data_IF_200849253555
#
_entry.id   IF_200849253555
#
_cell.length_a   1.000
_cell.length_b   1.000
_cell.length_c   1.000
_cell.angle_alpha   90.00
_cell.angle_beta   90.00
_cell.angle_gamma   90.00
#
_symmetry.space_group_name_H-M   'P 1'
#
loop_
_entity.id
_entity.type
_entity.pdbx_description
1 polymer ?
#
# COMPACT_ATOMS: atom_id res chain seq x y z
N UNK A 1 -37.75 22.88 32.63
CA UNK A 1 -36.17 23.36 33.26
C UNK A 1 -35.20 22.86 31.60
N UNK A 2 -35.81 22.65 30.39
CA UNK A 2 -35.01 21.92 29.42
C UNK A 2 -34.36 22.85 27.92
N UNK A 3 -35.50 24.15 28.11
CA UNK A 3 -35.57 24.88 27.39
C UNK A 3 -34.28 25.96 27.18
N UNK A 4 -33.45 26.04 28.12
CA UNK A 4 -31.92 27.03 28.66
C UNK A 4 -31.14 26.38 27.74
N UNK A 5 -31.02 25.24 27.59
CA UNK A 5 -29.67 24.56 27.44
C UNK A 5 -29.45 24.59 26.06
N UNK A 6 -30.47 24.90 25.03
CA UNK A 6 -30.28 24.96 23.68
C UNK A 6 -29.49 26.16 23.09
N UNK A 7 -30.23 27.25 23.53
CA UNK A 7 -29.92 28.61 23.52
C UNK A 7 -28.06 28.73 23.71
N UNK A 8 -27.38 28.41 24.99
CA UNK A 8 -25.67 28.15 25.50
C UNK A 8 -25.19 27.73 24.40
N UNK A 9 -25.38 26.22 23.67
CA UNK A 9 -24.83 25.69 22.70
C UNK A 9 -24.72 26.27 21.45
N UNK A 10 -26.18 26.76 20.45
CA UNK A 10 -26.09 27.78 19.81
C UNK A 10 -25.16 28.60 19.47
N UNK A 11 -24.98 29.32 20.51
CA UNK A 11 -24.31 30.44 20.89
C UNK A 11 -22.80 30.27 20.48
N UNK A 12 -22.30 28.88 21.39
CA UNK A 12 -21.02 28.71 21.58
C UNK A 12 -20.73 28.10 19.57
N UNK A 13 -21.34 26.94 19.06
CA UNK A 13 -21.17 26.71 17.60
C UNK A 13 -20.82 28.07 16.50
N UNK A 14 -21.64 29.21 17.26
CA UNK A 14 -21.30 30.66 16.24
C UNK A 14 -20.32 31.28 16.63
N UNK A 15 -19.76 31.57 17.70
CA UNK A 15 -18.34 31.58 18.83
C UNK A 15 -16.98 31.39 17.80
N UNK A 16 -17.12 29.69 17.19
CA UNK A 16 -16.05 28.95 16.48
C UNK A 16 -16.12 29.35 15.22
N UNK A 17 -17.50 29.57 14.60
CA UNK A 17 -17.46 29.77 13.32
C UNK A 17 -16.66 31.12 12.65
N UNK A 18 -16.77 32.19 13.38
CA UNK A 18 -15.92 33.63 13.50
C UNK A 18 -14.57 33.37 13.84
N UNK A 19 -13.93 32.76 14.24
CA UNK A 19 -12.36 32.43 14.27
C UNK A 19 -11.86 31.92 13.49
N UNK A 20 -12.56 31.54 12.20
CA UNK A 20 -11.57 30.91 11.02
C UNK A 20 -11.50 31.60 9.87
N UNK A 21 -11.43 32.98 9.76
CA UNK A 21 -11.22 34.19 8.75
C UNK A 21 -10.01 34.87 9.53
N UNK A 22 -9.02 34.28 9.48
CA UNK A 22 -7.67 35.02 9.46
C UNK A 22 -7.24 34.87 7.51
N UNK A 23 -6.96 36.10 7.27
CA UNK A 23 -6.82 36.29 6.17
C UNK A 23 -5.20 36.01 5.56
N UNK A 24 -4.87 35.78 4.30
CA UNK A 24 -3.47 34.73 3.92
C UNK A 24 -2.57 35.69 4.07
N UNK A 25 -1.53 35.96 4.38
CA UNK A 25 -0.29 35.92 4.23
C UNK A 25 0.34 35.84 3.02
N UNK A 26 0.23 37.01 2.46
CA UNK A 26 1.17 37.36 1.50
C UNK A 26 2.61 36.73 1.16
N UNK A 27 2.79 35.79 0.18
CA UNK A 27 3.99 35.19 -0.49
C UNK A 27 5.34 36.34 -0.38
N UNK A 28 6.23 36.16 0.62
CA UNK A 28 7.44 36.90 0.64
C UNK A 28 8.14 36.31 -0.83
N UNK A 29 8.65 37.08 -1.45
CA UNK A 29 9.54 36.98 -2.73
C UNK A 29 10.30 36.50 -2.56
N UNK A 30 11.01 35.80 -3.30
CA UNK A 30 12.48 34.90 -3.21
C UNK A 30 14.08 35.60 -2.87
N UNK A 31 14.20 35.33 -1.58
CA UNK A 31 15.29 35.94 -1.62
C UNK A 31 16.63 35.66 -2.15
N UNK A 32 17.16 36.15 -3.06
CA UNK A 32 18.10 36.04 -3.81
C UNK A 32 19.48 35.11 -3.22
N UNK A 33 19.74 34.41 -3.30
CA UNK A 33 21.05 33.74 -2.93
C UNK A 33 22.22 34.45 -3.95
N UNK A 34 22.95 34.29 -2.68
CA UNK A 34 24.21 35.21 -2.90
C UNK A 34 25.32 33.96 -3.87
N UNK A 35 25.39 34.25 -4.98
CA UNK A 35 26.42 33.63 -5.62
C UNK A 35 27.99 33.68 -5.41
N UNK A 36 28.76 32.55 -4.53
CA UNK A 36 29.40 32.34 -4.28
C UNK A 36 30.65 32.54 -5.53
N UNK A 37 31.51 33.95 -5.24
CA UNK A 37 32.63 34.49 -5.99
C UNK A 37 33.66 33.37 -5.91
N UNK A 38 34.45 32.69 -6.75
CA UNK A 38 35.56 32.34 -6.27
C UNK A 38 36.94 33.40 -6.03
N UNK A 39 37.50 32.76 -5.23
CA UNK A 39 38.66 34.09 -4.60
C UNK A 39 39.37 34.24 -6.09
N UNK A 40 39.73 35.11 -6.62
CA UNK A 40 40.45 36.26 -7.73
C UNK A 40 42.08 35.84 -6.96
N UNK A 41 42.74 35.44 -7.89
CA UNK A 41 43.82 35.28 -7.56
C UNK A 41 44.53 36.53 -7.71
N UNK A 42 45.26 37.15 -5.96
CA UNK A 42 45.72 38.07 -5.46
C UNK A 42 47.05 37.59 -6.01
N UNK A 43 48.14 38.51 -6.63
CA UNK A 43 50.03 37.77 -7.27
C UNK A 43 50.49 38.61 -5.85
N UNK A 44 50.57 37.98 -4.78
CA UNK A 44 51.54 38.34 -3.47
C UNK A 44 52.85 37.70 -3.56
N UNK A 45 54.21 38.61 -4.29
CA UNK A 45 55.88 38.54 -4.24
C UNK A 45 56.03 37.52 -2.97
N UNK A 46 56.84 36.65 -3.33
CA UNK A 46 57.16 35.81 -1.67
C UNK A 46 58.21 36.40 -0.80
N UNK A 47 57.62 37.31 -0.12
CA UNK A 47 58.75 37.94 1.13
C UNK A 47 59.32 37.00 2.23
N UNK A 48 60.43 36.32 1.87
CA UNK A 48 61.14 35.67 2.77
C UNK A 48 61.32 35.95 4.25
N UNK A 49 61.13 35.69 5.55
CA UNK A 49 61.35 36.39 6.10
C UNK A 49 63.50 36.69 6.99
N UNK A 50 63.42 37.40 7.12
CA UNK A 50 65.26 37.44 7.14
C UNK A 50 65.78 35.95 8.03
N UNK A 51 66.73 36.16 7.75
CA UNK A 51 67.49 35.22 8.37
C UNK A 51 68.06 35.39 9.85
N UNK A 52 67.81 35.05 10.68
CA UNK A 52 68.35 35.48 12.04
C UNK A 52 69.66 34.79 12.37
N UNK A 53 70.62 35.94 12.57
CA UNK A 53 72.21 35.48 13.14
C UNK A 53 71.83 34.45 14.25
N UNK A 54 72.19 33.04 14.17
CA UNK A 54 72.86 32.37 15.63
C UNK A 54 74.05 33.04 16.19
N UNK A 55 74.88 34.13 16.27
CA UNK A 55 75.99 34.29 16.89
C UNK A 55 75.80 35.34 18.18
N UNK A 56 74.62 35.30 18.43
CA UNK A 56 73.90 36.54 19.86
C UNK A 56 73.38 35.63 20.96
N UNK A 57 74.10 34.32 21.40
CA UNK A 57 73.49 33.79 22.33
C UNK A 57 74.32 34.13 23.64
N UNK A 58 73.10 34.91 24.47
CA UNK A 58 73.32 35.97 25.90
C UNK A 58 72.57 34.58 26.49
N UNK A 59 73.89 33.94 27.25
CA UNK A 59 72.67 33.15 28.22
C UNK A 59 72.47 34.07 30.00
N UNK A 60 71.16 33.60 30.07
CA UNK A 60 70.49 33.76 31.33
C UNK A 60 70.68 32.61 32.10
N UNK A 61 70.87 33.33 33.35
CA UNK A 61 71.42 32.21 34.46
C UNK A 61 70.16 31.29 34.79
N UNK A 62 70.57 30.20 35.04
CA UNK A 62 68.85 29.48 35.60
C UNK A 62 68.29 29.43 36.75
N UNK A 63 67.06 30.37 37.04
CA UNK A 63 66.54 30.62 38.57
C UNK A 63 65.82 28.83 38.19
N UNK A 64 65.60 27.98 39.27
CA UNK A 64 65.20 26.77 39.34
C UNK A 64 63.47 27.06 39.30
N UNK A 65 63.04 26.86 38.38
CA UNK A 65 62.09 26.53 38.27
C UNK A 65 60.60 25.26 39.01
N UNK A 66 59.87 26.01 39.87
CA UNK A 66 58.98 24.26 40.27
C UNK A 66 58.67 23.52 38.76
N UNK A 67 58.78 22.03 39.21
CA UNK A 67 58.08 21.32 37.92
C UNK A 67 56.84 22.04 37.68
N UNK A 68 56.16 22.08 36.68
CA UNK A 68 55.42 22.46 35.96
C UNK A 68 55.03 20.58 35.87
N UNK A 69 53.36 21.12 36.28
CA UNK A 69 52.61 19.55 35.95
C UNK A 69 52.46 19.46 34.40
N UNK A 70 52.64 18.05 33.92
CA UNK A 70 52.73 17.24 32.48
C UNK A 70 50.83 17.89 32.68
N UNK A 71 50.64 18.21 30.93
CA UNK A 71 49.42 18.57 30.87
C UNK A 71 48.93 17.36 30.41
N UNK A 72 47.89 17.49 31.55
CA UNK A 72 46.88 15.51 31.27
C UNK A 72 46.32 15.80 29.72
N UNK A 73 46.31 14.96 28.82
CA UNK A 73 46.37 14.76 27.47
C UNK A 73 44.86 15.21 27.73
N UNK A 74 43.85 16.41 27.11
CA UNK A 74 42.61 16.45 26.88
C UNK A 74 41.82 15.54 26.13
N UNK A 75 41.41 14.75 26.27
CA UNK A 75 41.04 13.83 25.18
C UNK A 75 40.39 14.54 24.17
N UNK A 76 40.55 14.91 22.99
CA UNK A 76 39.81 15.71 21.37
C UNK A 76 38.79 14.83 21.68
N UNK A 77 37.20 16.09 21.90
CA UNK A 77 36.14 14.94 21.89
C UNK A 77 35.67 14.48 20.60
N UNK A 78 35.45 13.05 20.64
CA UNK A 78 35.47 12.06 19.72
C UNK A 78 34.01 12.49 19.41
N UNK A 79 32.97 12.59 17.97
CA UNK A 79 31.86 12.87 18.11
C UNK A 79 31.48 11.55 17.57
N UNK A 80 30.35 10.50 17.81
CA UNK A 80 30.15 9.44 17.73
C UNK A 80 29.55 9.33 16.36
N UNK A 81 29.84 8.20 15.32
CA UNK A 81 29.89 7.71 13.95
C UNK A 81 28.90 6.22 14.18
N UNK A 82 27.77 6.49 13.49
CA UNK A 82 27.60 4.62 13.23
C UNK A 82 27.02 4.58 11.68
N UNK A 83 27.24 3.84 10.63
CA UNK A 83 26.91 3.25 9.80
C UNK A 83 26.85 2.23 9.34
N UNK A 84 25.55 1.76 8.36
CA UNK A 84 25.27 0.52 7.73
C UNK A 84 25.75 0.06 6.97
N UNK A 85 26.21 -0.63 6.60
CA UNK A 85 27.44 -1.17 5.77
C UNK A 85 26.61 -2.63 4.93
N UNK A 86 25.84 -3.17 5.89
CA UNK A 86 25.21 -4.91 5.64
C UNK A 86 24.24 -4.73 6.56
N UNK A 87 22.54 -4.66 6.28
CA UNK A 87 22.52 -5.02 4.59
C UNK A 87 23.17 -4.06 3.64
N UNK A 88 22.85 -3.81 2.53
CA UNK A 88 23.01 -2.79 1.65
C UNK A 88 21.55 -2.56 0.73
N UNK A 89 21.88 -0.82 0.23
CA UNK A 89 20.62 -0.52 0.38
C UNK A 89 19.37 -1.13 -0.67
N UNK A 90 18.40 -1.32 -0.73
CA UNK A 90 17.66 -2.43 -1.53
C UNK A 90 18.06 -3.83 -1.71
N UNK A 91 18.64 -4.20 -0.47
CA UNK A 91 18.87 -5.99 -0.13
C UNK A 91 17.27 -6.08 0.40
N UNK A 92 16.84 -7.36 -0.19
CA UNK A 92 16.30 -8.62 -0.28
C UNK A 92 15.93 -9.50 1.37
N UNK A 93 15.37 -8.62 1.83
CA UNK A 93 15.25 -9.30 3.41
C UNK A 93 14.25 -10.96 3.43
N UNK A 94 14.14 -12.04 3.81
CA UNK A 94 12.90 -13.02 3.81
C UNK A 94 12.89 -12.74 5.00
N UNK A 95 11.50 -13.23 5.37
CA UNK A 95 10.66 -12.85 6.15
C UNK A 95 10.66 -14.40 7.18
N UNK A 96 10.49 -14.34 8.65
CA UNK A 96 10.91 -15.30 9.30
C UNK A 96 12.54 -15.89 9.25
N UNK A 97 13.51 -14.97 8.52
CA UNK A 97 14.73 -15.77 8.73
C UNK A 97 15.54 -14.65 9.54
N UNK A 98 16.99 -14.98 10.14
CA UNK A 98 18.16 -14.26 10.66
C UNK A 98 18.62 -13.07 10.16
N UNK A 99 19.00 -12.11 10.01
CA UNK A 99 20.18 -11.08 9.52
C UNK A 99 21.15 -10.89 10.20
N UNK A 100 21.97 -11.04 9.88
CA UNK A 100 23.46 -9.48 10.73
C UNK A 100 23.18 -8.23 9.59
N UNK A 101 22.96 -7.42 10.49
CA UNK A 101 23.13 -6.13 10.29
C UNK A 101 24.93 -5.62 11.23
N UNK A 102 25.41 -4.47 9.86
CA UNK A 102 26.39 -3.95 10.82
C UNK A 102 27.11 -2.77 9.87
N UNK A 103 28.26 -2.53 10.44
CA UNK A 103 29.17 -1.58 9.72
C UNK A 103 30.11 -0.95 10.25
N UNK A 104 30.23 0.13 10.18
CA UNK A 104 31.13 1.42 11.30
C UNK A 104 30.85 1.93 12.05
N UNK A 105 31.83 2.03 13.40
CA UNK A 105 31.16 2.73 14.27
C UNK A 105 32.47 3.44 15.33
N UNK A 106 31.73 4.49 15.48
CA UNK A 106 32.66 5.70 16.73
C UNK A 106 31.80 5.64 17.55
N UNK A 107 32.19 5.08 18.66
CA UNK A 107 31.59 5.49 20.14
C UNK A 107 32.45 5.87 20.97
N UNK A 108 31.66 6.86 22.34
CA UNK A 108 32.35 7.17 23.56
C UNK A 108 32.50 6.15 24.21
N UNK A 109 32.87 6.11 25.58
CA UNK A 109 32.61 5.38 26.68
C UNK A 109 31.23 4.81 27.27
N UNK A 110 30.94 3.76 28.05
CA UNK A 110 29.74 3.87 28.08
C UNK A 110 28.51 3.89 27.33
N UNK A 111 28.28 4.60 25.51
CA UNK A 111 27.59 4.43 24.81
C UNK A 111 27.37 2.67 24.36
N UNK A 112 26.32 2.57 23.77
CA UNK A 112 25.66 1.34 23.17
C UNK A 112 24.96 1.41 21.86
N UNK A 113 25.15 0.05 21.33
CA UNK A 113 24.81 0.49 19.66
C UNK A 113 23.50 -0.55 20.07
N UNK A 114 22.16 -0.41 19.14
CA UNK A 114 20.85 -1.05 19.17
C UNK A 114 20.84 -0.93 17.53
N UNK A 115 20.46 -1.94 17.04
CA UNK A 115 19.42 -2.01 15.70
C UNK A 115 18.49 -2.73 15.85
N UNK A 116 17.20 -1.79 14.79
CA UNK A 116 15.66 -2.43 14.76
C UNK A 116 15.64 -2.50 13.11
N UNK A 117 15.04 -3.44 12.73
CA UNK A 117 14.05 -3.00 11.07
C UNK A 117 12.67 -2.72 11.76
N UNK A 118 12.50 -2.32 11.25
CA UNK A 118 11.21 -0.73 11.57
C UNK A 118 10.14 -1.34 9.55
N UNK A 119 8.90 -1.32 9.75
CA UNK A 119 8.55 -1.32 8.99
C UNK A 119 7.98 0.15 7.70
N UNK A 120 7.75 0.26 6.68
CA UNK A 120 7.75 1.79 6.26
C UNK A 120 6.70 2.60 6.77
N UNK A 121 5.59 1.73 7.32
CA UNK A 121 4.36 2.13 8.21
C UNK A 121 5.23 2.44 9.65
N UNK A 122 6.23 2.76 9.65
CA UNK A 122 6.74 3.02 11.35
C UNK A 122 7.07 1.97 12.40
N UNK A 123 6.20 1.16 12.40
CA UNK A 123 6.39 -0.01 13.45
C UNK A 123 7.51 -0.79 13.45
N UNK A 124 8.25 -1.17 14.63
CA UNK A 124 9.38 -1.84 14.79
C UNK A 124 9.19 -3.32 14.88
N UNK A 125 9.70 -3.95 14.35
CA UNK A 125 9.57 -5.34 13.58
C UNK A 125 10.46 -6.22 14.90
N UNK A 126 11.57 -5.75 14.28
CA UNK A 126 12.91 -6.48 14.99
C UNK A 126 13.59 -5.46 15.77
N UNK A 127 14.08 -5.63 17.05
CA UNK A 127 15.34 -4.93 17.88
C UNK A 127 16.43 -5.70 18.44
N UNK A 128 17.43 -5.46 18.53
CA UNK A 128 18.39 -6.37 19.01
C UNK A 128 19.74 -5.37 19.39
N UNK A 129 20.56 -5.55 20.59
CA UNK A 129 21.73 -5.33 20.99
C UNK A 129 22.88 -5.16 19.89
N UNK A 130 23.32 -4.43 19.79
CA UNK A 130 24.91 -4.39 18.53
C UNK A 130 25.77 -4.52 19.25
N UNK A 131 26.80 -5.40 19.12
CA UNK A 131 28.02 -5.87 19.84
C UNK A 131 29.34 -5.00 19.31
N UNK A 132 29.87 -4.19 19.76
CA UNK A 132 30.66 -3.35 19.53
C UNK A 132 32.23 -4.46 19.08
N UNK A 133 32.63 -4.31 18.11
CA UNK A 133 34.21 -4.77 17.52
C UNK A 133 35.01 -3.87 17.05
N UNK A 134 36.52 -4.29 16.89
CA UNK A 134 37.73 -3.44 16.77
C UNK A 134 37.62 -2.37 15.86
N UNK A 135 36.95 -2.80 14.88
CA UNK A 135 36.48 -1.80 13.70
C UNK A 135 35.03 -1.76 13.44
N UNK A 136 34.27 -1.80 14.21
CA UNK A 136 32.94 -1.59 13.73
C UNK A 136 32.03 -2.15 14.93
N UNK A 137 30.39 -2.93 13.89
CA UNK A 137 29.48 -3.13 15.11
C UNK A 137 28.75 -3.88 14.11
N UNK A 138 27.93 -5.46 14.65
CA UNK A 138 27.28 -6.16 14.49
C UNK A 138 25.99 -6.33 15.00
N UNK A 139 24.71 -6.88 14.25
CA UNK A 139 23.64 -7.29 15.46
C UNK A 139 22.96 -8.35 14.58
N UNK A 140 22.45 -9.15 15.40
CA UNK A 140 21.27 -10.25 14.10
C UNK A 140 20.13 -10.25 14.94
N UNK A 141 19.14 -9.68 13.90
CA UNK A 141 17.76 -9.39 13.50
C UNK A 141 16.97 -10.85 13.53
N UNK A 142 15.84 -11.12 13.94
CA UNK A 142 15.20 -11.68 13.88
C UNK A 142 13.96 -11.36 12.78
N UNK A 143 13.79 -11.50 11.65
CA UNK A 143 12.58 -10.55 10.83
C UNK A 143 11.31 -11.45 11.30
N UNK A 144 10.17 -11.09 11.53
CA UNK A 144 9.10 -11.76 11.74
C UNK A 144 8.31 -11.87 10.70
N UNK A 145 7.42 -12.73 10.33
CA UNK A 145 6.14 -13.40 9.30
C UNK A 145 5.53 -12.06 8.87
N UNK A 146 5.59 -11.15 9.78
CA UNK A 146 4.09 -10.50 9.42
C UNK A 146 4.00 -9.32 8.09
N UNK A 147 5.22 -8.52 7.58
CA UNK A 147 5.05 -7.29 7.49
C UNK A 147 5.61 -8.13 6.26
N UNK A 148 5.28 -7.98 4.85
CA UNK A 148 6.16 -7.64 3.28
C UNK A 148 5.80 -6.17 2.62
N UNK A 149 6.56 -5.98 1.71
CA UNK A 149 7.13 -4.47 1.05
C UNK A 149 8.14 -4.06 1.45
N UNK A 150 8.06 -2.91 2.10
CA UNK A 150 9.49 -2.17 2.29
C UNK A 150 9.40 -1.57 3.46
N UNK A 151 10.72 -1.89 4.28
CA UNK A 151 11.27 -1.46 5.32
C UNK A 151 12.66 -0.97 5.36
N UNK A 152 12.76 -0.84 7.05
CA UNK A 152 14.67 -0.03 7.04
C UNK A 152 14.77 -0.91 8.43
N UNK A 153 16.32 -0.73 7.95
CA UNK A 153 17.22 -1.62 9.19
C UNK A 153 18.13 0.04 9.48
N UNK A 154 17.58 0.16 10.90
CA UNK A 154 17.94 1.14 11.65
C UNK A 154 19.01 1.08 12.46
N UNK A 155 20.07 1.66 12.62
CA UNK A 155 21.36 1.36 13.92
C UNK A 155 21.71 2.69 14.28
N UNK A 156 21.22 2.83 15.96
CA UNK A 156 21.43 4.02 16.44
C UNK A 156 22.41 3.64 17.46
N UNK A 157 23.06 4.70 17.73
CA UNK A 157 24.46 4.79 18.95
C UNK A 157 23.27 5.32 20.37
N UNK A 158 23.50 4.79 21.31
CA UNK A 158 22.61 5.24 22.73
C UNK A 158 23.38 5.39 23.98
N UNK A 159 23.25 6.80 23.69
CA UNK A 159 23.82 7.54 25.75
C UNK A 159 23.41 6.52 26.79
N UNK A 160 24.26 6.55 27.96
CA UNK A 160 24.04 5.87 28.91
C UNK A 160 22.63 6.48 29.63
N UNK A 161 22.09 7.59 29.40
CA UNK A 161 20.45 7.91 29.58
C UNK A 161 19.86 7.51 28.63
N UNK A 162 19.79 6.51 27.86
CA UNK A 162 18.82 6.08 26.99
C UNK A 162 18.95 7.22 25.54
N UNK A 163 19.10 8.30 25.36
CA UNK A 163 19.11 9.46 24.43
C UNK A 163 20.04 9.04 23.00
N UNK A 164 19.39 9.36 21.87
CA UNK A 164 19.73 8.88 20.69
C UNK A 164 21.51 10.03 20.59
N UNK A 165 22.27 9.66 20.16
CA UNK A 165 23.76 10.31 19.89
C UNK A 165 24.05 10.00 18.58
N UNK A 166 24.06 9.53 17.85
CA UNK A 166 23.62 9.28 16.16
C UNK A 166 23.35 8.15 15.88
N UNK A 167 22.17 8.27 14.69
CA UNK A 167 21.33 7.75 13.88
C UNK A 167 21.80 6.90 12.13
N UNK A 168 21.74 5.79 11.88
CA UNK A 168 21.77 5.67 10.68
C UNK A 168 20.67 4.80 9.94
N UNK A 169 20.05 4.57 8.72
CA UNK A 169 18.80 3.99 8.16
C UNK A 169 19.80 3.37 6.60
N UNK A 170 18.89 2.62 6.48
CA UNK A 170 19.09 1.95 4.96
C UNK A 170 17.49 1.41 4.63
N UNK A 171 17.07 1.57 3.57
CA UNK A 171 15.76 1.21 3.34
C UNK A 171 16.38 -0.77 2.29
N UNK A 172 14.85 -1.58 2.77
CA UNK A 172 15.35 -2.65 2.35
C UNK A 172 13.64 -3.16 1.88
N UNK A 173 14.28 -4.39 1.16
CA UNK A 173 12.98 -5.05 0.73
C UNK A 173 12.85 -6.17 1.59
N UNK A 174 11.26 -6.26 2.07
CA UNK A 174 11.06 -7.31 3.06
C UNK A 174 9.68 -8.75 1.93
N UNK A 175 10.75 -9.69 1.76
CA UNK A 175 9.90 -10.81 1.02
C UNK A 175 10.05 -11.77 2.03
N UNK A 176 8.46 -12.27 1.06
CA UNK A 176 7.79 -13.66 1.56
C UNK A 176 8.83 -14.65 0.77
N UNK A 177 8.95 -15.61 1.80
CA UNK A 177 9.50 -16.82 0.99
C UNK A 177 8.07 -17.92 0.96
N UNK A 178 7.29 -18.06 -0.01
CA UNK A 178 6.24 -18.94 0.34
C UNK A 178 6.11 -20.00 0.66
N UNK A 179 7.24 -20.78 -0.02
CA UNK A 179 7.86 -22.28 0.76
C UNK A 179 7.21 -22.80 2.27
N UNK A 180 7.89 -21.34 3.16
CA UNK A 180 8.23 -21.57 5.16
C UNK A 180 7.09 -20.68 5.55
N UNK A 181 6.20 -19.92 4.85
CA UNK A 181 5.22 -19.41 5.76
C UNK A 181 4.03 -19.76 5.71
N UNK A 182 3.47 -19.90 6.75
CA UNK A 182 2.14 -20.90 6.89
C UNK A 182 1.38 -19.54 6.89
N UNK A 183 1.11 -18.53 7.06
CA UNK A 183 -0.09 -17.55 7.00
C UNK A 183 0.82 -15.87 6.37
N UNK A 184 0.38 -15.40 5.41
CA UNK A 184 0.71 -14.07 4.83
C UNK A 184 -0.71 -13.26 4.06
N UNK A 185 -0.05 -12.55 3.66
CA UNK A 185 -0.90 -11.30 3.23
C UNK A 185 0.14 -10.55 2.01
N UNK A 186 -0.08 -10.69 0.80
CA UNK A 186 0.31 -10.22 -0.78
C UNK A 186 -0.38 -9.25 -1.52
N UNK A 187 0.10 -8.24 -1.87
CA UNK A 187 -0.71 -7.23 -3.00
C UNK A 187 0.18 -7.75 -3.67
N UNK A 188 -0.87 -7.76 -5.16
CA UNK A 188 -0.72 -8.44 -6.60
C UNK A 188 -0.55 -6.85 -7.25
N UNK A 189 -1.74 -6.45 -6.79
CA UNK A 189 -1.70 -4.91 -7.47
C UNK A 189 -2.72 -4.02 -5.97
N UNK A 190 -1.46 -2.51 -6.17
CA UNK A 190 -0.63 -1.96 -7.42
C UNK A 190 0.67 -2.82 -7.24
N UNK A 191 1.42 -2.95 -8.18
CA UNK A 191 3.16 -3.51 -8.34
C UNK A 191 3.23 -1.68 -8.19
N UNK A 192 4.99 -1.77 -8.46
CA UNK A 192 6.06 -0.93 -8.30
C UNK A 192 6.02 -0.04 -9.23
N UNK A 193 5.65 1.14 -9.44
CA UNK A 193 5.53 1.48 -11.04
C UNK A 193 4.15 2.13 -11.44
N UNK A 194 2.88 1.48 -11.19
CA UNK A 194 2.21 1.47 -11.21
C UNK A 194 1.37 2.71 -11.13
N UNK A 195 0.71 3.07 -11.91
CA UNK A 195 -0.44 4.38 -11.78
C UNK A 195 -1.02 4.57 -10.66
N UNK A 196 -1.60 5.64 -10.00
CA UNK A 196 -2.24 6.05 -8.96
C UNK A 196 -2.83 7.63 -9.37
N UNK A 197 -3.91 7.60 -9.46
CA UNK A 197 -3.93 8.98 -9.57
C UNK A 197 -5.07 9.74 -8.52
N UNK A 198 -5.23 10.86 -7.97
CA UNK A 198 -5.82 11.80 -7.47
C UNK A 198 -7.35 11.45 -7.70
N UNK A 199 -8.22 11.50 -7.13
CA UNK A 199 -9.47 11.48 -7.17
C UNK A 199 -10.51 10.66 -8.27
N UNK A 200 -9.11 8.98 -8.67
CA UNK A 200 -10.04 8.17 -8.90
C UNK A 200 -9.16 6.50 -7.95
N UNK A 201 -10.47 5.40 -8.74
CA UNK A 201 -10.09 4.32 -7.70
C UNK A 201 -8.70 3.83 -7.79
N UNK A 202 -7.91 3.44 -6.68
CA UNK A 202 -6.81 2.53 -7.17
C UNK A 202 -7.51 0.93 -6.22
N UNK A 203 -7.15 0.33 -7.44
CA UNK A 203 -7.32 -1.08 -7.32
C UNK A 203 -6.34 -2.01 -6.68
N UNK A 204 -6.86 -2.78 -5.89
CA UNK A 204 -6.19 -3.74 -5.06
C UNK A 204 -6.67 -4.77 -5.23
N UNK A 205 -5.60 -5.88 -5.40
CA UNK A 205 -5.62 -7.40 -5.44
C UNK A 205 -4.44 -8.06 -4.88
N UNK A 206 -4.92 -9.13 -4.02
CA UNK A 206 -3.69 -10.12 -3.65
C UNK A 206 -4.54 -11.52 -3.19
N UNK A 207 -3.34 -12.41 -2.64
CA UNK A 207 -3.50 -13.31 -1.55
C UNK A 207 -3.48 -13.59 -0.31
N UNK A 208 -4.16 -13.85 0.15
CA UNK A 208 -4.09 -14.19 1.67
C UNK A 208 -4.52 -15.62 2.19
N UNK A 209 -3.37 -16.46 2.51
CA UNK A 209 -2.56 -17.37 3.10
C UNK A 209 -3.40 -17.45 4.26
N UNK A 210 -4.52 -17.83 4.96
CA UNK A 210 -4.51 -17.68 6.37
C UNK A 210 -5.75 -19.03 6.60
N UNK A 211 -5.67 -19.67 7.50
CA UNK A 211 -7.30 -20.29 7.91
C UNK A 211 -8.33 -19.69 8.42
N UNK A 212 -9.23 -19.03 7.56
CA UNK A 212 -10.87 -18.47 8.40
C UNK A 212 -10.81 -17.33 8.11
N UNK A 213 -10.17 -16.83 6.93
CA UNK A 213 -10.26 -15.61 6.47
C UNK A 213 -9.75 -14.37 7.19
N UNK A 214 -11.13 -13.57 7.64
CA UNK A 214 -10.65 -12.14 8.13
C UNK A 214 -11.51 -10.64 7.47
N UNK A 215 -10.96 -9.58 8.54
CA UNK A 215 -11.20 -8.34 7.76
C UNK A 215 -10.26 -7.68 7.57
N UNK A 216 -10.40 -7.43 6.17
CA UNK A 216 -9.24 -7.09 5.44
C UNK A 216 -9.25 -5.42 5.08
N UNK A 217 -8.27 -4.85 5.54
CA UNK A 217 -8.27 -2.98 5.01
C UNK A 217 -7.12 -2.80 4.26
N UNK A 218 -7.69 -2.35 3.10
CA UNK A 218 -6.81 -1.73 2.17
C UNK A 218 -6.78 0.06 2.68
N UNK A 219 -5.89 0.60 2.53
CA UNK A 219 -5.25 2.10 2.81
C UNK A 219 -4.51 2.49 1.79
N UNK A 220 -4.27 3.78 1.95
CA UNK A 220 -3.19 4.80 1.66
C UNK A 220 -2.78 5.71 2.47
N UNK A 221 -1.35 5.53 2.19
CA UNK A 221 -0.53 6.36 3.28
C UNK A 221 0.39 7.26 3.04
N UNK A 222 0.43 8.54 3.53
CA UNK A 222 1.35 9.84 2.46
C UNK A 222 2.29 9.69 3.72
N UNK A 223 3.32 10.83 3.57
CA UNK A 223 4.10 11.36 4.30
C UNK A 223 5.07 10.23 4.78
N UNK A 224 6.08 9.77 3.64
CA UNK A 224 6.64 8.36 4.23
C UNK A 224 6.00 7.59 4.89
N UNK A 225 4.59 7.02 4.64
CA UNK A 225 3.89 6.27 4.88
C UNK A 225 3.39 6.38 6.30
N UNK A 226 3.32 7.35 6.60
CA UNK A 226 3.42 7.22 8.43
C UNK A 226 1.59 8.30 8.16
N UNK A 227 1.35 8.68 7.23
CA UNK A 227 -0.25 9.32 7.20
C UNK A 227 -1.28 8.88 6.65
N UNK A 228 -2.40 7.63 7.35
CA UNK A 228 -3.33 7.42 6.40
C UNK A 228 -4.45 8.64 5.79
N UNK A 229 -4.24 8.31 4.63
CA UNK A 229 -5.35 9.51 4.19
C UNK A 229 -6.95 9.01 3.49
N UNK A 230 -6.27 7.50 3.35
CA UNK A 230 -7.61 6.71 2.65
C UNK A 230 -8.01 5.39 3.51
N UNK A 231 -8.95 4.67 3.20
CA UNK A 231 -9.38 3.14 3.87
C UNK A 231 -10.49 2.58 3.36
N UNK A 232 -10.48 1.56 2.78
CA UNK A 232 -11.52 0.49 2.62
C UNK A 232 -11.41 -1.02 3.21
N UNK A 233 -12.50 -1.68 3.99
CA UNK A 233 -12.54 -2.50 4.58
C UNK A 233 -14.01 -3.20 4.39
N UNK A 234 -13.35 -4.80 4.29
CA UNK A 234 -14.37 -5.71 3.89
C UNK A 234 -13.83 -6.97 4.74
N UNK A 235 -14.77 -7.92 4.71
CA UNK A 235 -14.18 -9.00 5.26
C UNK A 235 -14.46 -10.24 4.23
N UNK A 236 -13.33 -11.09 4.51
CA UNK A 236 -13.32 -12.02 3.47
C UNK A 236 -13.96 -13.37 4.40
N UNK A 237 -14.22 -14.59 3.53
CA UNK A 237 -15.22 -15.90 3.72
C UNK A 237 -14.23 -17.02 2.57
N UNK A 238 -13.44 -17.67 3.26
CA UNK A 238 -12.83 -18.69 2.89
C UNK A 238 -12.20 -18.83 1.26
N UNK A 239 -11.97 -17.44 0.56
CA UNK A 239 -11.13 -17.12 -0.10
C UNK A 239 -10.29 -17.40 0.45
N UNK A 240 -8.94 -17.38 -0.49
CA UNK A 240 -7.29 -17.04 -0.50
C UNK A 240 -7.45 -15.76 -1.15
N UNK A 241 -8.36 -15.73 -2.40
CA UNK A 241 -7.89 -14.49 -3.23
C UNK A 241 -8.69 -13.39 -2.68
N UNK A 242 -7.95 -11.97 -2.84
CA UNK A 242 -9.26 -11.22 -2.61
C UNK A 242 -8.61 -9.56 -3.25
N UNK A 243 -10.22 -8.58 -3.79
CA UNK A 243 -9.85 -8.23 -4.72
C UNK A 243 -10.71 -6.97 -3.96
N UNK A 244 -10.35 -5.47 -3.69
CA UNK A 244 -10.96 -4.11 -3.57
C UNK A 244 -10.68 -3.00 -3.71
N UNK A 245 -11.02 -2.05 -3.92
CA UNK A 245 -10.67 -1.21 -4.50
C UNK A 245 -10.71 0.24 -3.26
N UNK A 246 -9.74 1.78 -3.45
CA UNK A 246 -9.70 2.45 -2.77
C UNK A 246 -9.96 3.68 -3.16
N UNK A 247 -10.46 5.07 -3.02
CA UNK A 247 -10.63 6.19 -3.82
C UNK A 247 -9.58 6.92 -3.23
N UNK A 248 -8.49 7.32 -3.90
CA UNK A 248 -7.97 8.08 -3.71
C UNK A 248 -8.23 9.72 -3.39
N UNK A 249 -7.76 10.22 -2.57
CA UNK A 249 -8.57 11.83 -2.35
C UNK A 249 -8.04 12.72 -3.10
N UNK A 250 -8.38 13.58 -3.78
CA UNK A 250 -8.43 14.86 -4.54
C UNK A 250 -7.25 15.52 -4.25
N UNK A 251 -6.63 15.78 -2.58
CA UNK A 251 -6.00 16.54 -2.60
C UNK A 251 -4.32 16.01 -2.26
N UNK A 252 -4.76 14.78 -2.58
CA UNK A 252 -3.30 13.91 -2.32
C UNK A 252 -2.07 13.64 -3.56
N UNK A 253 -1.06 13.77 -3.77
CA UNK A 253 0.05 13.54 -4.44
C UNK A 253 1.03 13.71 -3.81
N UNK A 254 2.28 12.75 -4.45
CA UNK A 254 3.44 12.66 -4.39
C UNK A 254 4.15 11.22 -4.13
N UNK A 255 4.85 11.02 -3.37
CA UNK A 255 5.12 9.64 -2.84
C UNK A 255 4.39 9.02 -1.92
N UNK A 256 3.27 7.81 -2.39
CA UNK A 256 2.29 7.21 -1.10
C UNK A 256 2.76 6.13 -0.98
N UNK A 257 1.77 4.89 0.14
CA UNK A 257 1.89 3.78 -0.09
C UNK A 257 0.63 3.44 0.05
N UNK A 258 0.88 2.37 -0.60
CA UNK A 258 -0.52 0.93 -0.82
C UNK A 258 -0.01 0.01 0.03
N UNK A 259 -1.66 -0.14 1.24
CA UNK A 259 -1.15 -1.06 2.19
C UNK A 259 -2.71 -1.60 2.37
N UNK A 260 -2.28 -3.30 2.65
CA UNK A 260 -3.25 -4.19 3.33
C UNK A 260 -3.08 -4.60 4.33
N UNK A 261 -3.64 -4.82 5.04
CA UNK A 261 -3.84 -5.56 6.78
C UNK A 261 -4.60 -5.79 7.20
N UNK A 262 -4.25 -6.61 7.98
CA UNK A 262 -5.19 -7.58 8.85
C UNK A 262 -4.71 -7.74 9.95
N UNK A 263 -5.46 -7.75 10.98
CA UNK A 263 -5.30 -7.40 12.34
C UNK A 263 -4.88 -6.10 13.14
N UNK A 264 -4.51 -6.15 14.28
CA UNK A 264 -4.07 -4.94 14.57
C UNK A 264 -2.43 -4.71 14.38
N UNK A 265 -1.61 -3.87 14.27
CA UNK A 265 -0.44 -3.66 14.61
C UNK A 265 0.32 -4.29 15.62
N UNK A 266 1.32 -5.38 15.70
CA UNK A 266 1.51 -6.01 17.35
C UNK A 266 0.94 -7.18 17.77
N UNK A 267 -0.67 -7.38 17.35
CA UNK A 267 -1.23 -8.59 17.14
C UNK A 267 -0.57 -10.03 17.14
N UNK A 268 -0.83 -11.15 17.60
CA UNK A 268 -0.07 -12.21 16.63
C UNK A 268 -0.30 -12.32 15.29
N UNK A 269 -1.73 -12.22 14.70
CA UNK A 269 -2.51 -12.10 13.78
C UNK A 269 -2.02 -11.20 12.52
N UNK A 270 -1.22 -10.13 13.40
CA UNK A 270 -1.19 -9.15 12.49
C UNK A 270 -0.78 -9.47 11.07
N UNK A 271 -1.07 -9.20 9.75
CA UNK A 271 -0.92 -9.34 8.45
C UNK A 271 -0.69 -8.01 7.73
N UNK A 272 0.83 -8.08 7.35
CA UNK A 272 0.48 -6.28 6.59
C UNK A 272 1.18 -6.50 5.32
N UNK A 273 0.86 -5.69 3.78
CA UNK A 273 1.86 -5.90 2.51
C UNK A 273 1.74 -4.15 2.42
N UNK A 274 3.14 -3.84 1.93
CA UNK A 274 3.25 -3.04 1.43
C UNK A 274 3.73 -2.58 0.10
N UNK A 275 3.03 -1.53 -0.60
CA UNK A 275 3.72 -1.40 -2.07
C UNK A 275 3.51 0.51 -2.01
N UNK A 276 4.78 0.45 -2.33
CA UNK A 276 5.35 2.08 -2.22
C UNK A 276 4.70 2.58 -4.07
N UNK A 277 3.82 3.67 -4.04
CA UNK A 277 3.39 4.12 -5.34
C UNK A 277 3.45 5.60 -5.07
N UNK A 278 3.10 6.30 -6.17
CA UNK A 278 3.25 7.56 -6.56
C UNK A 278 1.46 8.11 -7.28
N UNK A 279 1.35 9.40 -6.50
CA UNK A 279 -0.09 9.51 -6.65
C UNK A 279 -0.21 11.11 -7.65
N UNK A 280 -0.27 10.82 -9.06
CA UNK A 280 0.06 12.03 -9.76
C UNK A 280 -1.53 12.46 -9.84
N UNK A 281 -2.15 13.83 -10.11
CA UNK A 281 -3.07 14.67 -10.12
C UNK A 281 -3.83 14.10 -11.58
N UNK A 282 -5.05 14.41 -11.53
CA UNK A 282 -6.10 14.12 -12.21
C UNK A 282 -6.07 14.30 -13.79
N UNK A 283 -5.18 15.93 -13.73
CA UNK A 283 -4.97 16.37 -15.13
C UNK A 283 -3.51 16.32 -16.06
N UNK A 284 -2.10 15.41 -14.68
CA UNK A 284 -1.35 14.95 -15.50
C UNK A 284 -1.53 14.22 -16.67
N UNK A 285 -0.52 14.36 -17.33
CA UNK A 285 -0.48 13.92 -19.13
C UNK A 285 0.16 12.76 -19.19
N UNK A 286 1.13 12.48 -17.43
CA UNK A 286 1.42 10.95 -17.12
C UNK A 286 0.56 10.18 -16.88
N UNK A 287 -0.49 10.65 -16.45
CA UNK A 287 -1.82 10.08 -15.81
C UNK A 287 -2.80 9.29 -16.67
N UNK A 288 -2.32 9.40 -18.08
CA UNK A 288 -3.64 8.28 -18.71
C UNK A 288 -2.95 7.06 -18.92
N UNK A 289 -4.07 6.12 -18.38
CA UNK A 289 -3.97 4.75 -18.55
C UNK A 289 -5.71 4.06 -18.35
N UNK A 290 -5.45 2.82 -18.38
CA UNK A 290 -6.19 2.08 -18.45
C UNK A 290 -6.60 0.61 -18.24
N UNK A 291 -6.67 -0.26 -16.97
CA UNK A 291 -6.73 -1.16 -16.72
C UNK A 291 -7.69 -2.40 -16.39
N UNK A 292 -7.39 -3.27 -16.72
CA UNK A 292 -8.68 -4.49 -16.50
C UNK A 292 -8.75 -5.01 -15.00
N UNK A 293 -9.52 -4.61 -14.06
CA UNK A 293 -9.36 -5.24 -12.69
C UNK A 293 -9.42 -6.84 -12.61
N UNK A 294 -10.67 -7.29 -13.62
CA UNK A 294 -11.25 -9.13 -13.70
C UNK A 294 -11.98 -8.76 -14.97
N UNK A 295 -11.51 -9.97 -15.52
CA UNK A 295 -10.59 -11.11 -15.17
C UNK A 295 -9.45 -10.79 -14.76
N UNK A 296 -8.70 -11.73 -14.23
CA UNK A 296 -7.35 -12.18 -14.31
C UNK A 296 -6.49 -12.34 -15.45
N UNK A 297 -5.58 -12.18 -16.08
CA UNK A 297 -4.99 -12.92 -16.53
C UNK A 297 -4.42 -14.17 -16.05
N UNK A 298 -5.06 -14.95 -17.38
CA UNK A 298 -5.22 -16.58 -16.98
C UNK A 298 -6.05 -17.01 -16.13
N UNK A 299 -7.11 -16.03 -16.17
CA UNK A 299 -8.37 -17.03 -15.63
C UNK A 299 -9.17 -17.80 -16.27
N UNK A 300 -9.74 -19.10 -15.86
CA UNK A 300 -10.63 -19.65 -16.60
C UNK A 300 -11.85 -19.02 -16.33
N UNK A 301 -12.92 -19.01 -17.39
CA UNK A 301 -14.65 -18.38 -17.62
C UNK A 301 -14.86 -19.75 -18.59
N UNK A 302 -16.25 -19.99 -18.35
CA UNK A 302 -17.38 -21.01 -18.48
C UNK A 302 -17.93 -20.12 -20.11
N UNK A 303 -18.01 -20.73 -21.16
CA UNK A 303 -18.79 -20.79 -22.08
C UNK A 303 -20.01 -20.61 -21.70
N UNK A 304 -21.29 -20.10 -22.42
CA UNK A 304 -22.49 -19.60 -22.01
C UNK A 304 -22.78 -18.53 -20.57
N UNK A 305 -21.88 -18.61 -20.21
CA UNK A 305 -22.16 -17.42 -19.00
C UNK A 305 -22.46 -15.69 -19.28
N UNK A 306 -22.35 -15.53 -18.26
CA UNK A 306 -22.16 -13.82 -18.01
C UNK A 306 -20.83 -13.81 -17.57
N UNK A 307 -19.73 -13.15 -18.11
CA UNK A 307 -18.86 -12.47 -17.88
C UNK A 307 -19.14 -11.19 -17.38
N UNK A 308 -18.35 -10.79 -16.07
CA UNK A 308 -17.99 -9.20 -15.61
C UNK A 308 -16.88 -8.82 -15.59
N UNK A 309 -16.51 -7.77 -16.41
CA UNK A 309 -15.28 -7.38 -16.95
C UNK A 309 -15.39 -5.64 -16.52
N UNK A 310 -14.30 -5.05 -15.32
CA UNK A 310 -14.40 -4.29 -14.59
C UNK A 310 -13.24 -4.23 -14.59
N UNK A 311 -12.98 -2.06 -14.53
CA UNK A 311 -11.58 -1.81 -14.00
C UNK A 311 -11.22 -0.11 -14.01
N UNK A 312 -10.40 0.27 -14.23
CA UNK A 312 -10.19 1.93 -13.77
C UNK A 312 -9.61 2.45 -15.34
N UNK A 313 -9.90 3.81 -15.44
CA UNK A 313 -9.92 4.43 -16.41
C UNK A 313 -9.08 5.78 -15.61
N UNK A 314 -7.93 6.41 -15.73
CA UNK A 314 -6.98 7.21 -15.38
C UNK A 314 -7.19 8.41 -16.28
N UNK A 315 -7.43 9.33 -16.34
CA UNK A 315 -7.22 10.80 -17.29
C UNK A 315 -7.92 10.25 -18.86
N UNK A 316 -9.10 9.87 -19.29
CA UNK A 316 -9.28 9.21 -20.55
C UNK A 316 -9.97 11.01 -21.03
N UNK A 317 -8.74 10.57 -22.12
CA UNK A 317 -8.80 12.55 -22.63
C UNK A 317 -10.04 12.27 -23.66
N UNK A 318 -10.85 11.22 -24.26
CA UNK A 318 -12.24 11.14 -24.74
C UNK A 318 -13.33 11.22 -24.17
N UNK A 319 -12.86 10.69 -22.57
CA UNK A 319 -14.08 10.33 -21.50
C UNK A 319 -14.75 8.60 -21.90
N UNK A 320 -13.92 7.89 -22.77
CA UNK A 320 -14.87 6.88 -23.24
C UNK A 320 -13.65 5.90 -23.21
N UNK A 321 -14.18 4.74 -22.92
CA UNK A 321 -12.81 3.43 -23.07
C UNK A 321 -13.90 2.64 -24.06
N UNK A 322 -12.70 2.13 -25.35
CA UNK A 322 -13.05 1.04 -26.31
C UNK A 322 -13.20 -0.50 -25.15
N UNK A 323 -13.57 -1.58 -25.21
CA UNK A 323 -13.60 -2.64 -24.84
C UNK A 323 -13.59 -3.62 -25.94
N UNK A 324 -13.06 -4.46 -26.16
CA UNK A 324 -12.83 -5.76 -27.02
C UNK A 324 -12.36 -6.92 -26.55
N UNK A 325 -13.49 -7.78 -26.85
CA UNK A 325 -13.13 -9.33 -26.61
C UNK A 325 -12.85 -10.50 -27.93
N UNK A 326 -11.60 -10.42 -27.92
CA UNK A 326 -11.31 -11.28 -29.08
C UNK A 326 -10.97 -13.03 -29.01
N UNK A 327 -11.50 -14.17 -29.78
CA UNK A 327 -10.59 -15.13 -29.45
C UNK A 327 -9.52 -15.47 -30.21
N UNK A 328 -8.44 -16.03 -30.11
CA UNK A 328 -7.24 -16.42 -30.19
C UNK A 328 -7.32 -16.79 -32.36
N UNK A 329 -8.83 -17.51 -32.38
CA UNK A 329 -8.99 -17.92 -33.48
C UNK A 329 -9.38 -16.48 -34.50
N UNK A 330 -9.25 -15.21 -34.57
CA UNK A 330 -9.86 -14.03 -34.93
C UNK A 330 -11.34 -13.42 -35.08
N UNK A 331 -12.03 -14.39 -33.90
CA UNK A 331 -13.88 -13.94 -33.87
C UNK A 331 -13.55 -13.04 -32.62
N UNK A 332 -13.82 -12.27 -33.52
CA UNK A 332 -14.69 -10.91 -31.89
C UNK A 332 -16.00 -11.39 -31.99
N UNK A 333 -15.83 -11.62 -29.86
CA UNK A 333 -16.77 -12.09 -28.90
C UNK A 333 -18.08 -10.51 -28.89
N UNK A 334 -17.56 -9.43 -28.66
CA UNK A 334 -17.65 -8.04 -28.34
C UNK A 334 -17.35 -6.91 -28.69
N UNK A 335 -17.37 -5.78 -29.29
CA UNK A 335 -16.74 -4.42 -28.98
C UNK A 335 -17.52 -3.41 -28.99
N UNK A 336 -17.13 -3.01 -27.64
CA UNK A 336 -17.78 -1.45 -27.35
C UNK A 336 -17.22 -0.28 -26.38
N UNK A 337 -18.28 0.51 -26.45
CA UNK A 337 -17.90 1.31 -26.12
C UNK A 337 -18.41 1.79 -24.60
N UNK A 338 -17.53 1.91 -23.26
CA UNK A 338 -17.89 2.30 -22.18
C UNK A 338 -17.86 3.80 -21.75
N UNK A 339 -18.52 4.50 -20.88
CA UNK A 339 -18.38 5.51 -19.99
C UNK A 339 -18.15 5.13 -18.78
N UNK A 340 -16.73 5.75 -18.18
CA UNK A 340 -16.25 5.52 -16.79
C UNK A 340 -17.06 6.40 -15.88
N UNK A 341 -16.80 5.88 -14.74
CA UNK A 341 -17.73 6.62 -13.86
C UNK A 341 -16.59 8.23 -13.18
N UNK A 342 -17.38 8.66 -11.95
CA UNK A 342 -15.96 9.97 -11.88
C UNK A 342 -15.22 9.86 -11.14
N UNK A 343 -15.01 8.59 -10.53
CA UNK A 343 -13.70 8.07 -10.31
C UNK A 343 -12.93 6.89 -10.77
N UNK A 344 -13.28 7.10 -12.33
CA UNK A 344 -12.10 6.44 -13.54
C UNK A 344 -13.16 4.51 -13.48
N UNK A 345 -14.29 4.36 -12.53
CA UNK A 345 -14.82 3.23 -12.48
C UNK A 345 -15.41 2.86 -13.44
N UNK A 346 -14.92 1.24 -14.46
CA UNK A 346 -15.97 1.25 -15.73
C UNK A 346 -16.13 -0.29 -15.85
N UNK A 347 -17.84 -1.05 -15.95
CA UNK A 347 -17.70 -2.25 -16.09
C UNK A 347 -18.69 -2.52 -16.83
N UNK A 348 -18.88 -4.21 -17.46
CA UNK A 348 -19.47 -4.20 -18.89
C UNK A 348 -19.98 -5.62 -18.44
N UNK A 349 -21.45 -6.02 -18.19
CA UNK A 349 -21.48 -7.58 -18.48
C UNK A 349 -21.53 -8.00 -20.21
N UNK A 350 -21.12 -9.05 -20.08
CA UNK A 350 -20.70 -9.53 -21.55
C UNK A 350 -21.21 -10.90 -21.55
N UNK A 351 -22.03 -12.06 -22.01
CA UNK A 351 -22.89 -13.29 -22.52
C UNK A 351 -21.77 -13.93 -23.47
N UNK A 352 -21.19 -15.00 -22.72
CA UNK A 352 -20.07 -15.66 -23.83
C UNK A 352 -20.86 -16.41 -24.37
N UNK A 353 -20.95 -16.81 -25.86
CA UNK A 353 -21.50 -17.87 -26.99
C UNK A 353 -21.66 -19.12 -26.37
N UNK A 354 -22.49 -20.28 -26.28
CA UNK A 354 -21.84 -21.61 -25.89
C UNK A 354 -20.74 -22.15 -26.40
N UNK A 355 -20.71 -22.14 -27.88
CA UNK A 355 -20.27 -22.12 -28.73
C UNK A 355 -18.71 -21.44 -28.82
N UNK A 356 -17.91 -21.08 -27.96
CA UNK A 356 -16.89 -20.70 -27.92
C UNK A 356 -16.04 -21.30 -27.19
N UNK A 357 -14.89 -21.59 -27.50
CA UNK A 357 -14.00 -22.08 -25.97
C UNK A 357 -12.15 -21.48 -26.53
N UNK A 358 -11.56 -22.06 -25.97
CA UNK A 358 -10.15 -21.75 -25.80
C UNK A 358 -9.68 -20.09 -25.49
N UNK A 359 -8.58 -20.00 -25.81
CA UNK A 359 -7.70 -18.44 -25.13
C UNK A 359 -8.68 -17.61 -26.09
N UNK A 360 -9.11 -16.24 -25.08
CA UNK A 360 -9.66 -15.31 -25.33
C UNK A 360 -8.56 -13.78 -24.65
N UNK A 361 -8.31 -12.69 -25.43
CA UNK A 361 -7.97 -11.56 -25.44
C UNK A 361 -9.07 -10.52 -25.20
N UNK A 362 -9.02 -10.31 -23.83
CA UNK A 362 -9.70 -8.75 -23.85
C UNK A 362 -8.82 -7.64 -23.72
N UNK A 363 -9.45 -6.98 -24.36
CA UNK A 363 -8.42 -5.50 -24.70
C UNK A 363 -9.21 -4.15 -24.30
N UNK A 364 -9.00 -3.42 -23.44
CA UNK A 364 -9.30 -2.29 -22.62
C UNK A 364 -8.43 -1.13 -22.96
N UNK A 365 -8.57 0.12 -24.41
CA UNK A 365 -7.94 1.23 -24.48
C UNK A 365 -8.81 2.67 -24.58
N UNK A 366 -7.76 3.56 -24.39
CA UNK A 366 -8.57 4.59 -24.60
C UNK A 366 -7.77 5.48 -25.87
N UNK A 367 -8.81 6.39 -26.28
CA UNK A 367 -8.32 7.17 -27.63
C UNK A 367 -9.23 6.37 -28.87
N UNK A 368 -8.45 6.76 -29.89
CA UNK A 368 -9.21 5.84 -31.15
C UNK A 368 -9.08 4.14 -31.02
N UNK A 369 -9.87 3.68 -31.26
CA UNK A 369 -9.88 1.92 -31.34
C UNK A 369 -8.95 1.70 -32.46
N UNK A 370 -9.08 2.12 -33.33
CA UNK A 370 -7.69 2.00 -35.06
C UNK A 370 -6.03 2.15 -34.34
N UNK A 371 -5.84 3.20 -33.14
CA UNK A 371 -4.97 3.67 -32.71
C UNK A 371 -5.17 3.88 -31.22
N UNK A 372 -5.08 2.88 -30.41
CA UNK A 372 -5.66 3.71 -29.01
C UNK A 372 -4.27 4.37 -28.28
N UNK A 373 -4.21 4.94 -27.71
CA UNK A 373 -3.31 6.38 -27.00
C UNK A 373 -2.78 4.97 -25.94
N UNK A 374 -3.56 4.30 -25.25
CA UNK A 374 -3.25 3.26 -24.20
C UNK A 374 -3.99 1.96 -24.10
N UNK A 375 -3.65 0.93 -24.16
CA UNK A 375 -4.42 -0.07 -23.64
C UNK A 375 -3.76 -0.92 -23.24
N UNK A 376 -4.55 -2.03 -22.16
CA UNK A 376 -4.40 -3.29 -21.08
C UNK A 376 -4.59 -4.62 -21.89
N UNK A 377 -4.40 -5.62 -21.50
CA UNK A 377 -4.49 -6.67 -22.42
C UNK A 377 -4.79 -7.66 -21.27
N UNK A 378 -5.69 -8.77 -21.07
CA UNK A 378 -6.23 -9.49 -20.07
C UNK A 378 -6.32 -10.78 -20.84
N UNK A 379 -5.60 -12.08 -20.78
CA UNK A 379 -5.66 -13.27 -21.61
C UNK A 379 -6.29 -13.80 -20.82
N UNK A 380 -7.76 -14.95 -21.38
CA UNK A 380 -8.66 -15.69 -20.49
C UNK A 380 -8.65 -17.05 -21.08
N UNK A 381 -8.76 -17.84 -20.17
CA UNK A 381 -9.38 -19.33 -20.93
C UNK A 381 -10.72 -19.66 -21.28
N UNK A 382 -11.42 -19.87 -22.01
CA UNK A 382 -13.11 -20.45 -22.03
C UNK A 382 -13.15 -21.41 -22.18
N UNK A 383 -13.16 -22.32 -21.06
CA UNK A 383 -14.06 -23.63 -21.35
C UNK A 383 -15.51 -24.16 -21.36
N UNK A 384 -15.44 -25.14 -22.33
CA UNK A 384 -16.46 -25.37 -22.85
C UNK A 384 -17.64 -25.55 -21.22
N UNK A 385 -18.83 -25.34 -21.10
CA UNK A 385 -19.68 -25.30 -20.05
C UNK A 385 -20.42 -27.07 -20.53
N UNK A 386 -20.91 -27.93 -19.68
CA UNK A 386 -21.83 -28.75 -19.97
C UNK A 386 -22.54 -28.23 -21.05
N UNK A 387 -22.41 -28.98 -22.41
CA UNK A 387 -23.31 -28.98 -23.33
C UNK A 387 -24.98 -28.91 -22.74
N UNK A 388 -25.96 -27.73 -22.78
CA UNK A 388 -27.06 -28.24 -22.27
C UNK A 388 -27.71 -28.98 -22.92
N UNK A 389 -27.81 -30.30 -21.99
CA UNK A 389 -28.48 -31.78 -22.47
C UNK A 389 -30.03 -30.58 -23.05
N UNK A 390 -30.70 -31.08 -24.63
CA UNK A 390 -31.76 -30.77 -25.06
C UNK A 390 -32.83 -30.98 -24.14
N UNK A 391 -33.67 -30.70 -23.12
CA UNK A 391 -34.58 -31.10 -22.05
C UNK A 391 -35.58 -32.23 -23.31
N UNK A 392 -35.35 -33.29 -22.92
CA UNK A 392 -36.65 -33.85 -23.34
C UNK A 392 -38.06 -33.13 -23.77
N UNK A 393 -38.60 -32.90 -24.82
CA UNK A 393 -39.46 -32.29 -25.18
C UNK A 393 -40.43 -32.67 -23.67
N UNK A 394 -41.59 -31.71 -23.18
CA UNK A 394 -42.23 -32.25 -22.35
C UNK A 394 -43.25 -33.79 -22.83
N UNK A 395 -42.99 -34.44 -21.98
CA UNK A 395 -43.70 -35.82 -22.23
C UNK A 395 -45.37 -34.95 -21.61
N UNK A 396 -45.66 -35.16 -23.13
CA UNK A 396 -47.15 -34.78 -22.94
C UNK A 396 -48.34 -36.19 -22.34
N UNK A 397 -47.98 -36.14 -21.08
CA UNK A 397 -48.90 -36.78 -19.93
C UNK A 397 -50.35 -36.41 -20.69
N UNK A 398 -50.99 -37.15 -21.33
CA UNK A 398 -52.31 -37.31 -21.95
C UNK A 398 -53.33 -38.10 -20.87
N UNK A 399 -53.40 -36.81 -19.82
CA UNK A 399 -54.07 -37.59 -18.93
C UNK A 399 -55.61 -38.00 -19.28
N UNK A 400 -55.76 -39.93 -19.54
CA UNK A 400 -57.24 -40.30 -19.78
C UNK A 400 -58.52 -39.25 -19.95
N UNK A 401 -58.83 -38.83 -20.37
CA UNK A 401 -60.27 -38.39 -19.74
C UNK A 401 -61.13 -39.43 -19.51
N UNK A 402 -61.41 -39.79 -18.11
CA UNK A 402 -62.32 -40.49 -17.51
C UNK A 402 -63.60 -40.06 -18.42
N UNK A 403 -64.48 -40.72 -19.13
CA UNK A 403 -65.82 -41.04 -19.79
C UNK A 403 -66.64 -41.38 -18.41
N UNK A 404 -67.22 -40.22 -18.09
CA UNK A 404 -68.28 -39.88 -16.77
C UNK A 404 -69.20 -40.67 -17.15
N UNK A 405 -69.72 -42.00 -17.15
CA UNK A 405 -71.50 -42.45 -16.98
C UNK A 405 -72.16 -41.66 -15.53
N UNK A 406 -73.29 -41.34 -15.55
CA UNK A 406 -74.21 -40.60 -15.09
C UNK A 406 -75.01 -41.52 -14.33
N UNK A 407 -74.74 -42.09 -12.72
CA UNK A 407 -75.76 -42.64 -11.81
C UNK A 407 -75.89 -41.78 -10.30
N UNK A 408 -76.59 -42.08 -10.00
CA UNK A 408 -77.49 -41.32 -9.30
C UNK A 408 -76.95 -41.04 -7.36
N UNK A 409 -76.98 -39.68 -6.93
CA UNK A 409 -77.59 -40.10 -5.63
C UNK A 409 -76.78 -40.40 -4.57
N UNK A 410 -76.32 -39.52 -3.93
CA UNK A 410 -76.33 -39.00 -1.87
C UNK A 410 -75.57 -37.93 -1.80
N UNK A 411 -76.22 -37.28 -0.47
CA UNK A 411 -75.50 -35.88 -0.12
C UNK A 411 -75.00 -36.43 1.12
N UNK A 412 -74.32 -36.02 2.22
CA UNK A 412 -72.73 -35.32 2.20
C UNK A 412 -72.38 -35.99 3.57
N UNK A 413 -71.17 -35.83 3.77
CA UNK A 413 -70.38 -35.67 5.07
C UNK A 413 -69.17 -34.85 5.05
N UNK A 414 -69.04 -33.90 6.21
CA UNK A 414 -67.95 -32.40 6.15
C UNK A 414 -66.48 -33.34 6.65
N UNK A 415 -65.53 -32.44 6.06
CA UNK A 415 -64.61 -31.65 6.69
C UNK A 415 -63.46 -30.70 6.11
N UNK A 416 -63.44 -29.51 6.18
CA UNK A 416 -62.17 -29.00 6.19
C UNK A 416 -61.37 -29.31 7.29
N UNK A 417 -59.76 -29.15 6.75
CA UNK A 417 -58.79 -29.44 7.63
C UNK A 417 -57.41 -28.21 6.75
N UNK A 418 -57.26 -27.07 7.00
CA UNK A 418 -56.05 -26.10 6.52
C UNK A 418 -55.41 -25.61 7.49
N UNK A 419 -53.91 -26.34 6.85
CA UNK A 419 -52.74 -25.64 7.99
C UNK A 419 -52.10 -25.45 6.92
N UNK A 420 -52.05 -23.68 7.19
CA UNK A 420 -50.58 -22.69 7.17
C UNK A 420 -49.66 -22.65 7.82
N UNK A 421 -48.26 -22.84 7.62
CA UNK A 421 -47.46 -22.67 8.64
C UNK A 421 -46.09 -22.36 7.58
N UNK A 422 -46.24 -20.93 7.61
CA UNK A 422 -44.78 -20.34 6.85
C UNK A 422 -44.14 -19.11 8.71
N UNK A 423 -42.98 -19.67 8.54
CA UNK A 423 -42.52 -19.07 10.00
C UNK A 423 -41.21 -18.32 9.52
N UNK A 424 -41.52 -16.80 9.78
CA UNK A 424 -40.99 -15.74 9.56
C UNK A 424 -39.85 -15.46 11.13
N UNK A 425 -38.56 -15.71 10.69
CA UNK A 425 -37.54 -15.20 11.73
C UNK A 425 -37.23 -14.07 12.06
N UNK A 426 -37.74 -13.84 13.54
CA UNK A 426 -37.34 -11.77 13.84
C UNK A 426 -35.81 -11.24 14.30
N UNK A 427 -35.74 -10.10 13.83
CA UNK A 427 -34.41 -9.48 13.79
C UNK A 427 -34.24 -9.04 15.28
N UNK A 428 -33.42 -9.28 15.68
CA UNK A 428 -33.15 -8.67 17.20
C UNK A 428 -32.57 -6.81 17.26
N UNK A 429 -33.03 -5.80 17.49
CA UNK A 429 -33.49 -4.58 17.98
C UNK A 429 -32.27 -4.66 19.36
N UNK A 430 -31.02 -3.60 19.07
CA UNK A 430 -30.37 -3.23 20.25
C UNK A 430 -30.60 -1.71 20.68
N UNK A 431 -30.99 -1.79 21.80
CA UNK A 431 -31.22 -0.51 22.58
C UNK A 431 -30.04 0.23 22.97
N UNK A 432 -29.12 1.90 23.02
CA UNK A 432 -28.06 1.93 23.69
C UNK A 432 -27.77 1.90 25.16
N UNK A 433 -27.25 1.91 25.55
CA UNK A 433 -26.83 1.98 27.04
C UNK A 433 -25.77 3.32 27.13
#
# INVERSE_FOLDING_TARGET
MIAKLSQLTLFFCLLFALMACRSPETPAMPTLVPTAQLPGQSGGTPNLPPTSDLSQRNTPMATPTRPTATPRPTGTPVTPIISITAPETGAEIILGSEIRVGGLLQIRPGQRVVAALVSATGFQLALSDGVVEENGWRATLLVPENVTGLGQVQAAILNPDGSVAAISARDVKLALDTTRTTSYLVISRPGLGDIAVADHNLFFDGTLQRYGGGFLRLSIWTEDCQTKVAEHGFSMRGSSYWQGFVVIPRDVLGPACAIASIGTPGDPNWREAQVPITIMAKGDEAAVGVLIASPLNGQTVLSGETILIYGTAYNAPDGEIFLSVLLNNGRIITETIIEPDTWGYWEQSIVLPFDVSGQAIITAGLGDPADPLISTNVVVEIDQGPTPTPGLPPTVITTPTASATPDGTTTPSATPSATPGATATPSPSATPG
#
